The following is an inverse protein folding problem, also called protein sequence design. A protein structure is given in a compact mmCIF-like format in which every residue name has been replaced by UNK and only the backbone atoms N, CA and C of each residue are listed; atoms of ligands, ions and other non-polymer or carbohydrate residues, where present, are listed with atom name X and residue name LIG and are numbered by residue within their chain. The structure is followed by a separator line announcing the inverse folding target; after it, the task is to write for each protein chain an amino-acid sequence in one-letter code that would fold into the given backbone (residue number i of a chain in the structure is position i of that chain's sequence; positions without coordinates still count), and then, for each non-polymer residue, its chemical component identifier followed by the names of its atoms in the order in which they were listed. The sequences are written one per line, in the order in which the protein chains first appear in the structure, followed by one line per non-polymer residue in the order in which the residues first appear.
data_IF_332633514754
#
_entry.id   IF_332633514754
#
_cell.length_a   1.000
_cell.length_b   1.000
_cell.length_c   1.000
_cell.angle_alpha   90.00
_cell.angle_beta   90.00
_cell.angle_gamma   90.00
#
_symmetry.space_group_name_H-M   'P 1'
#
loop_
_entity.id
_entity.type
_entity.pdbx_description
1 polymer ?
#
# COMPACT_ATOMS: atom_id res chain seq x y z
N UNK A 1 -3.59 -1.34 1.46
CA UNK A 1 -2.46 0.09 1.40
C UNK A 1 -3.81 1.17 2.41
N UNK A 2 -3.13 1.39 3.06
CA UNK A 2 -3.94 2.19 4.12
C UNK A 2 -4.26 3.85 3.63
N UNK A 3 -3.10 4.08 3.03
CA UNK A 3 -3.00 5.33 2.40
C UNK A 3 -1.32 6.07 1.54
N UNK A 4 -1.71 6.38 0.48
CA UNK A 4 -0.89 7.21 -0.49
C UNK A 4 -0.66 8.07 -0.20
N UNK A 5 0.56 8.70 0.10
CA UNK A 5 1.72 9.53 -0.15
C UNK A 5 1.77 10.52 -1.31
N UNK A 6 1.68 11.73 -1.56
CA UNK A 6 2.51 13.29 -2.55
C UNK A 6 3.82 13.65 -1.82
N UNK A 7 4.58 13.12 -1.06
CA UNK A 7 5.89 13.55 -0.46
C UNK A 7 6.82 13.66 -1.52
N UNK A 8 6.85 12.18 -1.69
CA UNK A 8 8.26 11.76 -3.14
C UNK A 8 7.52 11.82 -4.43
N UNK A 9 6.50 11.57 -4.45
CA UNK A 9 5.94 11.92 -6.21
C UNK A 9 4.53 12.35 -6.04
N UNK A 10 4.55 14.33 -6.42
CA UNK A 10 3.39 14.85 -5.82
C UNK A 10 2.19 14.78 -7.31
N UNK A 11 2.87 13.92 -8.49
CA UNK A 11 2.02 13.80 -9.31
C UNK A 11 1.02 12.38 -9.45
N UNK A 12 1.29 11.45 -7.97
CA UNK A 12 0.19 10.07 -7.79
C UNK A 12 -0.60 10.56 -7.57
N UNK A 13 -1.39 9.42 -8.38
CA UNK A 13 -3.41 9.57 -8.30
C UNK A 13 -3.41 8.43 -7.52
N UNK A 14 -4.67 8.28 -7.43
CA UNK A 14 -5.53 6.89 -7.23
C UNK A 14 -5.36 5.83 -8.38
N UNK A 15 -6.06 6.83 -9.45
CA UNK A 15 -5.83 6.21 -10.97
C UNK A 15 -4.25 5.17 -11.40
N UNK A 16 -3.33 5.69 -10.49
CA UNK A 16 -2.15 5.53 -10.85
C UNK A 16 -1.17 4.48 -9.92
N UNK A 17 -2.68 4.12 -8.80
CA UNK A 17 -1.94 3.30 -7.87
C UNK A 17 -2.10 1.63 -8.63
N UNK A 18 -2.94 1.62 -9.55
CA UNK A 18 -3.22 0.12 -10.35
C UNK A 18 -1.89 -0.30 -11.33
N UNK A 19 -0.84 0.74 -11.70
CA UNK A 19 0.29 0.43 -12.34
C UNK A 19 1.34 0.77 -11.44
N UNK A 20 1.22 1.17 -10.04
CA UNK A 20 2.36 1.36 -9.09
C UNK A 20 3.26 0.42 -8.95
N UNK A 21 2.82 -0.60 -8.57
CA UNK A 21 4.03 -1.75 -8.65
C UNK A 21 5.21 -1.90 -9.73
N UNK A 22 4.94 -1.29 -11.13
CA UNK A 22 6.03 -1.54 -11.68
C UNK A 22 7.02 -0.18 -11.50
N UNK A 23 6.70 0.31 -10.58
CA UNK A 23 7.62 1.64 -10.26
C UNK A 23 8.57 0.94 -8.56
N UNK A 24 7.85 0.42 -7.80
CA UNK A 24 8.58 0.05 -6.78
C UNK A 24 9.45 -0.75 -6.63
N UNK A 25 10.75 -0.55 -5.71
CA UNK A 25 12.04 -1.52 -5.65
C UNK A 25 11.71 -2.38 -4.55
N UNK A 26 10.80 -3.72 -5.14
CA UNK A 26 10.47 -4.26 -3.96
C UNK A 26 11.47 -5.44 -3.38
N UNK A 27 11.41 -6.20 -2.27
CA UNK A 27 12.62 -6.79 -1.60
C UNK A 27 12.06 -8.20 -2.69
N UNK A 28 12.89 -9.48 -2.74
CA UNK A 28 12.80 -10.54 -3.21
C UNK A 28 11.48 -11.25 -2.88
N UNK A 29 10.55 -11.30 -3.71
CA UNK A 29 9.59 -12.38 -3.32
C UNK A 29 8.06 -11.38 -2.57
N UNK A 30 8.61 -10.19 -2.83
CA UNK A 30 7.52 -9.29 -2.58
C UNK A 30 6.39 -9.00 -3.80
N UNK A 31 5.15 -8.46 -3.69
CA UNK A 31 4.44 -8.63 -4.87
C UNK A 31 3.50 -7.23 -4.36
N UNK A 32 3.17 -6.45 -5.32
CA UNK A 32 2.19 -5.11 -4.87
C UNK A 32 1.09 -5.62 -5.95
N UNK A 33 -0.34 -5.54 -5.63
CA UNK A 33 -1.44 -5.89 -5.75
C UNK A 33 -2.45 -4.33 -5.45
N UNK A 34 -3.45 -4.44 -6.27
CA UNK A 34 -4.43 -3.34 -6.02
C UNK A 34 -5.32 -3.91 -5.92
N UNK A 35 -6.79 -4.22 -5.08
CA UNK A 35 -8.31 -4.75 -5.34
C UNK A 35 -9.07 -3.24 -4.31
N UNK A 36 -10.28 -3.26 -4.99
CA UNK A 36 -11.28 -2.59 -4.82
C UNK A 36 -12.04 -3.43 -3.91
N UNK A 37 -12.36 -2.76 -2.50
CA UNK A 37 -13.07 -3.85 -2.06
C UNK A 37 -14.79 -3.84 -2.26
N UNK A 38 -15.57 -4.86 -2.21
CA UNK A 38 -17.02 -5.22 -2.99
C UNK A 38 -17.61 -4.96 -1.89
N UNK A 39 -17.11 -5.27 -0.29
CA UNK A 39 -17.99 -5.47 0.78
C UNK A 39 -16.66 -4.11 1.76
N UNK A 40 -17.63 -3.88 2.83
CA UNK A 40 -16.55 -3.27 3.86
C UNK A 40 -15.87 -4.18 4.26
N UNK A 41 -14.65 -3.79 4.88
CA UNK A 41 -13.54 -4.42 5.38
C UNK A 41 -13.12 -3.86 6.43
N UNK A 42 -13.30 -4.88 7.60
CA UNK A 42 -12.94 -4.58 9.32
C UNK A 42 -11.45 -5.33 9.03
N UNK A 43 -10.34 -4.36 9.93
CA UNK A 43 -8.99 -4.88 9.47
C UNK A 43 -8.80 -4.73 10.69
N UNK A 44 -9.07 -5.87 11.56
CA UNK A 44 -8.27 -6.67 12.99
C UNK A 44 -7.23 -6.43 13.09
N UNK A 45 -6.76 -6.44 14.62
CA UNK A 45 -5.08 -6.41 14.54
C UNK A 45 -5.13 -7.08 16.32
N UNK A 46 -4.79 -8.17 16.35
CA UNK A 46 -4.79 -8.85 17.60
C UNK A 46 -3.09 -8.27 18.29
N UNK A 47 -3.12 -7.06 19.13
CA UNK A 47 -2.04 -6.76 19.86
C UNK A 47 -0.96 -5.72 19.01
N UNK A 48 -0.35 -6.02 18.20
CA UNK A 48 1.02 -5.57 17.59
C UNK A 48 0.55 -5.13 15.96
N UNK A 49 0.04 -3.52 15.36
CA UNK A 49 0.01 -3.43 14.20
C UNK A 49 1.95 -3.06 13.67
N UNK A 50 1.98 -4.08 12.63
CA UNK A 50 3.07 -3.72 11.18
C UNK A 50 2.54 -2.31 10.53
N UNK A 51 3.09 -1.31 10.59
CA UNK A 51 3.16 -0.54 9.46
C UNK A 51 4.45 -0.79 8.53
N UNK A 52 4.18 -0.37 7.53
CA UNK A 52 5.95 -0.68 6.43
C UNK A 52 5.15 0.68 5.35
N UNK A 53 6.49 1.01 4.88
CA UNK A 53 6.58 2.15 3.49
C UNK A 53 7.13 1.99 2.73
N UNK A 54 6.51 2.05 1.33
CA UNK A 54 7.53 1.52 0.17
C UNK A 54 8.11 3.18 -0.25
N UNK A 55 8.91 2.90 -1.21
CA UNK A 55 9.63 4.11 -1.67
C UNK A 55 9.04 5.19 -1.96
N UNK A 56 7.87 5.75 -2.45
CA UNK A 56 6.98 6.91 -2.50
C UNK A 56 6.69 6.74 -0.77
N UNK A 57 6.37 6.42 -0.05
CA UNK A 57 6.28 6.81 1.39
C UNK A 57 4.68 6.41 2.04
N UNK A 58 4.11 5.58 0.65
CA UNK A 58 2.66 5.11 0.81
C UNK A 58 2.65 4.36 2.12
N UNK A 59 1.45 3.92 3.25
CA UNK A 59 1.56 3.15 3.68
C UNK A 59 1.00 2.09 3.72
N UNK A 60 1.39 0.59 4.19
CA UNK A 60 0.56 -0.40 4.27
C UNK A 60 0.78 -1.23 5.92
N UNK A 61 -0.62 -2.20 6.31
CA UNK A 61 -0.42 -2.36 7.25
C UNK A 61 -0.24 -3.91 6.96
N UNK A 62 -0.29 -4.65 7.76
CA UNK A 62 0.29 -6.03 7.32
C UNK A 62 -0.74 -6.85 8.55
N UNK A 63 -1.62 -7.65 7.80
CA UNK A 63 -2.41 -8.15 8.32
C UNK A 63 -1.94 -9.31 8.96
N UNK A 64 -2.20 -10.03 10.19
CA UNK A 64 -1.87 -10.85 10.93
C UNK A 64 -2.51 -12.10 10.78
#
# INVERSE_FOLDING_TARGET
MQSYSLKVDPTLTEAKLKTLGDRLHLPAGWHYRVRQLEQESVLHIDGQAHLIQDDFQNSYQRVG
#
